data_IF_832677842879
#
_entry.id   IF_832677842879
#
_cell.length_a   1.000
_cell.length_b   1.000
_cell.length_c   1.000
_cell.angle_alpha   90.00
_cell.angle_beta   90.00
_cell.angle_gamma   90.00
#
_symmetry.space_group_name_H-M   'P 1'
#
loop_
_entity.id
_entity.type
_entity.pdbx_description
1 polymer ?
#
# COMPACT_ATOMS: atom_id res chain seq x y z
N UNK A 1 -11.05 -8.82 10.87
CA UNK A 1 -10.90 -7.90 10.83
C UNK A 1 -8.96 -7.44 10.28
N UNK A 2 -9.16 -7.45 9.67
CA UNK A 2 -6.98 -7.73 8.91
C UNK A 2 -6.96 -6.13 9.26
N UNK A 3 -5.35 -5.70 9.58
CA UNK A 3 -4.63 -4.56 10.23
C UNK A 3 -4.68 -3.19 9.46
N UNK A 4 -4.88 -3.59 8.50
CA UNK A 4 -5.02 -2.52 6.90
C UNK A 4 -6.54 -2.26 6.67
N UNK A 5 -7.19 -3.01 6.75
CA UNK A 5 -8.67 -2.54 6.82
C UNK A 5 -9.01 -1.40 8.14
N UNK A 6 -8.44 -1.33 9.03
CA UNK A 6 -8.54 -0.22 10.20
C UNK A 6 -7.64 0.71 10.35
N UNK A 7 -6.38 0.65 9.91
CA UNK A 7 -5.20 1.36 9.40
C UNK A 7 -6.49 2.47 8.42
N UNK A 8 -7.00 2.03 7.12
CA UNK A 8 -7.59 2.53 5.98
C UNK A 8 -9.23 3.06 6.66
N UNK A 9 -9.84 2.63 7.43
CA UNK A 9 -10.61 3.29 8.30
C UNK A 9 -10.66 4.75 9.04
N UNK A 10 -9.14 4.56 10.10
CA UNK A 10 -8.92 5.33 10.35
C UNK A 10 -8.47 6.93 9.83
N UNK A 11 -7.56 6.41 8.72
CA UNK A 11 -7.16 7.49 7.30
C UNK A 11 -8.31 8.16 7.20
N UNK A 12 -9.12 7.33 6.60
CA UNK A 12 -10.61 8.42 6.65
C UNK A 12 -11.37 9.10 7.15
N UNK A 13 -11.69 8.78 8.62
CA UNK A 13 -11.48 9.37 9.07
C UNK A 13 -10.93 11.15 10.01
N UNK A 14 -9.91 10.87 9.46
CA UNK A 14 -8.91 11.95 9.59
C UNK A 14 -8.28 12.96 8.50
N UNK A 15 -9.38 12.84 7.27
CA UNK A 15 -8.79 13.23 6.19
C UNK A 15 -7.64 13.03 5.46
N UNK A 16 -6.76 11.87 6.11
CA UNK A 16 -5.35 11.56 5.69
C UNK A 16 -5.55 11.26 3.93
N UNK A 17 -4.83 11.69 2.86
CA UNK A 17 -4.70 11.55 2.05
C UNK A 17 -3.96 10.43 1.63
N UNK A 18 -2.59 10.47 2.54
CA UNK A 18 -1.54 9.40 1.80
C UNK A 18 -0.98 9.00 3.80
N UNK A 19 -0.58 8.60 3.69
CA UNK A 19 0.46 8.05 5.49
C UNK A 19 1.76 6.82 4.68
N UNK A 20 2.45 6.98 5.14
CA UNK A 20 3.61 6.06 5.56
C UNK A 20 3.05 4.43 6.65
N UNK A 21 3.79 3.86 6.15
CA UNK A 21 3.68 2.15 7.13
C UNK A 21 4.63 1.23 6.98
N UNK A 22 5.62 1.49 8.24
CA UNK A 22 6.33 0.18 8.61
C UNK A 22 6.14 -1.30 8.63
N UNK A 23 6.17 -2.06 8.61
CA UNK A 23 5.19 -3.61 8.30
C UNK A 23 7.04 -4.48 7.69
N UNK A 24 6.67 -6.10 8.33
CA UNK A 24 7.36 -6.93 7.54
C UNK A 24 6.45 -7.29 6.62
N UNK A 25 6.82 -6.92 4.87
CA UNK A 25 6.51 -7.04 3.84
C UNK A 25 5.81 -8.88 3.48
N UNK A 26 4.49 -8.70 3.92
CA UNK A 26 3.36 -9.65 4.09
C UNK A 26 3.26 -10.28 2.87
N UNK A 27 4.05 -9.61 1.44
CA UNK A 27 3.36 -10.73 -0.22
C UNK A 27 5.12 -10.27 -0.92
N UNK A 28 5.37 -11.59 -2.00
CA UNK A 28 5.83 -11.18 -2.95
C UNK A 28 5.53 -10.37 -4.18
N UNK A 29 3.59 -9.60 -3.72
CA UNK A 29 3.40 -8.95 -4.78
C UNK A 29 3.56 -7.39 -4.11
N UNK A 30 4.22 -5.93 -4.52
CA UNK A 30 4.25 -5.26 -4.30
C UNK A 30 2.83 -4.03 -4.18
N UNK A 31 1.79 -4.82 -4.17
CA UNK A 31 0.53 -3.99 -3.64
C UNK A 31 -0.60 -4.58 -2.95
N UNK A 32 -1.57 -4.05 -2.03
CA UNK A 32 -2.64 -4.66 -1.80
C UNK A 32 -3.95 -3.60 -1.90
N UNK A 33 -4.80 -4.06 -3.22
CA UNK A 33 -5.75 -2.88 -3.31
C UNK A 33 -7.22 -3.53 -2.62
N UNK A 34 -6.95 -2.36 -0.87
CA UNK A 34 -8.56 -3.12 -0.41
C UNK A 34 -9.30 -2.16 -0.82
N UNK A 35 -10.04 -2.59 -1.51
CA UNK A 35 -11.08 -2.57 -2.25
C UNK A 35 -12.75 -1.80 -1.29
N UNK A 36 -12.51 -2.31 -0.31
CA UNK A 36 -13.52 -1.86 0.77
C UNK A 36 -13.26 -0.84 1.55
N UNK A 37 -12.10 0.16 1.61
CA UNK A 37 -11.76 1.31 2.32
C UNK A 37 -11.77 2.38 1.78
N UNK A 38 -11.78 2.57 0.33
CA UNK A 38 -10.75 3.00 -0.27
C UNK A 38 -9.47 3.62 -0.83
N UNK A 39 -8.70 2.92 -0.08
CA UNK A 39 -7.02 3.53 0.06
C UNK A 39 -6.79 1.80 -0.76
N UNK A 40 -5.50 2.32 -1.28
CA UNK A 40 -4.55 1.42 -2.05
C UNK A 40 -3.20 1.11 -1.27
N UNK A 41 -2.61 0.42 -0.71
CA UNK A 41 -1.41 -0.11 -0.27
C UNK A 41 -0.39 -0.17 -1.11
N UNK A 42 0.57 0.36 -1.71
CA UNK A 42 1.31 0.57 -1.91
C UNK A 42 2.82 0.25 -1.48
N UNK A 43 3.81 -0.62 -1.79
CA UNK A 43 5.30 -0.39 -1.52
C UNK A 43 6.13 -1.50 -2.78
N UNK A 44 7.54 -1.57 -1.99
CA UNK A 44 8.24 -1.36 -3.10
C UNK A 44 8.15 -3.86 -3.28
N UNK A 45 7.97 -3.59 -4.67
CA UNK A 45 8.41 -5.26 -4.66
C UNK A 45 9.88 -5.87 -4.08
N UNK A 46 10.16 -6.44 -3.15
CA UNK A 46 11.44 -7.32 -2.88
C UNK A 46 11.25 -9.06 -3.66
N UNK A 47 12.07 -9.34 -4.02
CA UNK A 47 12.10 -10.59 -5.10
C UNK A 47 12.24 -11.40 -4.01
N UNK A 48 11.69 -12.71 -4.69
CA UNK A 48 12.18 -13.80 -2.87
C UNK A 48 13.41 -14.24 -2.97
N UNK A 49 13.67 -14.62 -2.02
CA UNK A 49 15.48 -14.94 -1.07
C UNK A 49 16.33 -13.74 -1.24
N UNK A 50 15.54 -12.21 -1.06
CA UNK A 50 16.22 -11.36 -0.39
C UNK A 50 15.36 -10.99 0.82
N UNK A 51 16.65 -10.46 1.75
CA UNK A 51 16.05 -10.04 3.16
C UNK A 51 15.19 -9.47 3.01
N UNK A 52 13.85 -9.31 3.89
CA UNK A 52 12.43 -8.52 3.93
C UNK A 52 12.38 -7.80 5.39
N UNK A 53 13.81 -7.19 5.71
CA UNK A 53 13.63 -6.59 6.89
C UNK A 53 13.43 -4.89 6.84
N UNK A 54 11.90 -4.38 7.62
CA UNK A 54 11.57 -3.23 7.57
C UNK A 54 11.06 -2.74 6.29
N UNK A 55 10.27 -2.74 5.22
CA UNK A 55 9.51 -2.40 4.40
C UNK A 55 8.29 -1.40 4.35
N UNK A 56 8.90 -0.14 4.14
CA UNK A 56 7.81 0.80 4.28
C UNK A 56 7.09 0.64 3.07
N UNK A 57 5.56 0.66 3.22
CA UNK A 57 4.67 1.00 2.16
C UNK A 57 3.92 2.19 2.40
N UNK A 58 2.82 2.50 1.37
CA UNK A 58 1.81 3.60 1.67
C UNK A 58 0.82 3.54 1.33
N UNK A 59 -0.53 3.83 2.31
CA UNK A 59 -1.33 4.21 2.12
C UNK A 59 -1.72 5.13 1.28
N UNK A 60 -2.73 5.28 0.16
CA UNK A 60 -3.04 6.28 -1.00
C UNK A 60 -3.71 6.22 -1.12
N UNK A 61 -5.11 7.38 -1.19
CA UNK A 61 -6.49 7.72 -1.27
C UNK A 61 -6.66 6.83 -2.71
N UNK A 62 -7.62 5.87 -2.96
CA UNK A 62 -7.35 5.58 -4.57
C UNK A 62 -7.77 6.40 -5.64
N UNK A 63 -8.23 7.04 -5.65
CA UNK A 63 -8.41 8.49 -7.03
C UNK A 63 -7.22 8.86 -6.93
N UNK A 64 -6.27 8.91 -5.81
CA UNK A 64 -5.00 9.88 -6.20
C UNK A 64 -3.62 8.93 -6.47
N UNK A 65 -4.10 7.74 -5.91
CA UNK A 65 -3.28 6.57 -6.26
C UNK A 65 -3.54 6.05 -8.07
N UNK A 66 -4.86 6.45 -8.40
CA UNK A 66 -5.26 6.56 -9.82
C UNK A 66 -4.57 7.00 -10.68
N UNK A 67 -4.13 8.25 -10.21
CA UNK A 67 -3.05 9.05 -11.06
C UNK A 67 -1.55 8.98 -10.86
N UNK A 68 -1.23 8.30 -10.07
CA UNK A 68 0.07 7.92 -9.76
C UNK A 68 0.74 7.17 -11.02
N UNK A 69 2.03 7.48 -11.63
CA UNK A 69 2.69 6.81 -12.17
C UNK A 69 4.08 6.31 -11.26
N UNK A 70 3.51 5.10 -11.52
CA UNK A 70 4.23 4.53 -10.60
C UNK A 70 5.76 4.08 -11.08
N UNK A 71 6.72 4.39 -10.40
CA UNK A 71 8.45 4.19 -10.74
C UNK A 71 8.80 2.94 -10.76
N UNK A 72 10.11 2.48 -11.76
CA UNK A 72 9.90 1.30 -12.22
C UNK A 72 10.79 0.21 -10.68
N UNK A 73 10.39 -0.59 -10.47
CA UNK A 73 9.92 -1.45 -8.85
C UNK A 73 8.90 -1.14 -7.79
N UNK A 74 8.00 -0.59 -8.46
CA UNK A 74 6.88 -0.52 -7.93
C UNK A 74 5.77 -1.59 -9.10
N UNK A 75 5.03 -2.52 -8.20
CA UNK A 75 4.19 -3.47 -8.46
C UNK A 75 3.32 -2.48 -9.74
N UNK A 76 2.84 -2.25 -10.95
CA UNK A 76 1.78 -2.15 -11.87
C UNK A 76 0.58 -2.12 -11.29
N UNK A 77 -0.33 -1.28 -10.80
CA UNK A 77 -1.94 -1.30 -10.11
C UNK A 77 -2.35 -1.20 -11.72
N UNK A 78 -2.83 -2.53 -12.23
CA UNK A 78 -4.24 -2.31 -13.30
C UNK A 78 -5.54 -1.68 -12.47
N UNK A 79 -6.10 -0.70 -12.89
CA UNK A 79 -7.62 -0.38 -12.62
C UNK A 79 -8.37 -1.27 -13.18
#
# INVERSE_FOLDING_TARGET
MNMFMWASKKLSSHNIDIDALSKDCLSDEGHISERDAGYTFLWKEIPNGKERNGAVGFDVQSGIASQLELPQGFTNIGF
#
